data_IF_445523748944
#
_entry.id   IF_445523748944
#
_cell.length_a   1.000
_cell.length_b   1.000
_cell.length_c   1.000
_cell.angle_alpha   90.00
_cell.angle_beta   90.00
_cell.angle_gamma   90.00
#
_symmetry.space_group_name_H-M   'P 1'
#
loop_
_entity.id
_entity.type
_entity.pdbx_description
1 polymer ?
#
# COMPACT_ATOMS: atom_id res chain seq x y z
N UNK A 1 17.96 -5.92 -51.95
CA UNK A 1 18.91 -6.96 -51.28
C UNK A 1 18.55 -7.92 -50.37
N UNK A 2 18.31 -8.77 -50.83
CA UNK A 2 17.86 -10.11 -50.41
C UNK A 2 19.03 -10.93 -50.07
N UNK A 3 18.76 -11.58 -48.64
CA UNK A 3 19.34 -12.71 -47.92
C UNK A 3 18.80 -13.71 -48.07
N UNK A 4 18.41 -14.91 -48.57
CA UNK A 4 18.42 -16.25 -48.25
C UNK A 4 19.59 -16.82 -47.73
N UNK A 5 19.01 -17.20 -46.56
CA UNK A 5 20.47 -18.42 -46.29
C UNK A 5 19.53 -19.73 -46.05
N UNK A 6 19.69 -20.77 -46.69
CA UNK A 6 19.40 -22.22 -47.37
C UNK A 6 20.71 -23.06 -47.28
N UNK A 7 20.87 -24.18 -46.26
CA UNK A 7 21.96 -25.32 -46.65
C UNK A 7 21.08 -26.34 -45.25
N UNK A 8 20.34 -26.79 -45.41
CA UNK A 8 20.60 -28.63 -46.14
C UNK A 8 20.46 -29.53 -45.15
N UNK A 9 19.49 -30.45 -44.56
CA UNK A 9 20.07 -31.30 -44.09
C UNK A 9 21.24 -32.11 -43.79
N UNK A 10 20.90 -33.04 -42.76
CA UNK A 10 22.34 -34.21 -42.18
C UNK A 10 21.33 -35.23 -41.62
N UNK A 11 20.69 -35.85 -42.10
CA UNK A 11 20.32 -37.17 -41.32
C UNK A 11 21.19 -38.66 -41.32
N UNK A 12 21.24 -39.06 -40.17
CA UNK A 12 21.38 -40.47 -39.86
C UNK A 12 22.16 -41.28 -38.35
N UNK A 13 21.69 -41.71 -37.68
CA UNK A 13 22.96 -42.81 -37.08
C UNK A 13 21.89 -42.82 -35.50
N UNK A 14 21.21 -43.63 -35.56
CA UNK A 14 20.25 -44.33 -34.58
C UNK A 14 21.03 -45.62 -34.13
N UNK A 15 21.62 -45.34 -32.29
CA UNK A 15 21.17 -46.84 -31.86
C UNK A 15 21.20 -46.66 -30.46
N UNK A 16 20.03 -46.92 -29.75
CA UNK A 16 20.06 -47.56 -28.54
C UNK A 16 20.95 -47.67 -27.09
N UNK A 17 21.09 -47.11 -26.31
CA UNK A 17 20.50 -47.97 -25.00
C UNK A 17 20.53 -47.59 -23.89
N UNK A 18 19.46 -48.40 -22.94
CA UNK A 18 18.40 -48.17 -22.41
C UNK A 18 18.90 -47.60 -20.87
N UNK A 19 17.99 -47.45 -20.12
CA UNK A 19 18.11 -47.47 -18.80
C UNK A 19 18.57 -46.13 -17.73
N UNK A 20 17.67 -45.51 -17.50
CA UNK A 20 17.52 -45.54 -15.53
C UNK A 20 16.87 -44.57 -15.36
N UNK A 21 15.47 -44.73 -14.84
CA UNK A 21 14.55 -43.44 -14.25
C UNK A 21 15.20 -42.56 -13.28
N UNK A 22 15.18 -41.13 -13.58
CA UNK A 22 15.01 -40.19 -12.31
C UNK A 22 13.44 -39.11 -12.90
N UNK A 23 12.68 -39.11 -13.04
CA UNK A 23 11.66 -37.99 -12.64
C UNK A 23 12.34 -36.80 -11.83
N UNK A 24 12.67 -35.91 -12.07
CA UNK A 24 12.41 -35.15 -11.04
C UNK A 24 10.95 -34.14 -11.70
N UNK A 25 10.25 -34.96 -11.93
CA UNK A 25 8.45 -34.26 -11.22
C UNK A 25 8.91 -33.20 -10.06
N UNK A 26 9.46 -31.98 -10.10
CA UNK A 26 9.33 -30.51 -9.92
C UNK A 26 7.92 -30.36 -9.55
N UNK A 27 7.29 -31.13 -8.53
CA UNK A 27 5.98 -30.45 -7.33
C UNK A 27 6.32 -29.10 -7.34
N UNK A 28 5.38 -28.14 -8.36
CA UNK A 28 4.86 -26.74 -7.90
C UNK A 28 4.57 -27.13 -6.63
N UNK A 29 5.64 -27.08 -5.40
CA UNK A 29 4.47 -26.82 -3.80
C UNK A 29 4.39 -25.47 -4.35
N UNK A 30 2.88 -25.42 -4.43
CA UNK A 30 1.89 -24.61 -3.84
C UNK A 30 1.61 -24.35 -2.10
N UNK A 31 3.00 -23.75 -1.60
CA UNK A 31 2.34 -23.76 -0.44
C UNK A 31 1.40 -22.41 0.04
N UNK A 32 0.60 -22.81 0.30
CA UNK A 32 -0.69 -21.90 0.76
C UNK A 32 0.08 -20.69 1.70
N UNK A 33 0.59 -19.61 0.93
CA UNK A 33 0.56 -18.40 2.09
C UNK A 33 -0.27 -17.95 3.13
N UNK A 34 -0.54 -18.68 4.21
CA UNK A 34 -1.71 -18.68 4.86
C UNK A 34 -1.75 -16.91 5.17
N UNK A 35 -0.79 -16.67 5.67
CA UNK A 35 0.05 -15.06 6.22
C UNK A 35 0.58 -14.38 5.40
N UNK A 36 0.34 -13.12 5.16
CA UNK A 36 1.08 -11.96 4.03
C UNK A 36 2.12 -11.79 4.74
N UNK A 37 3.08 -12.55 3.90
CA UNK A 37 4.95 -12.33 3.57
C UNK A 37 4.97 -11.11 2.68
N UNK A 38 6.23 -10.32 3.87
CA UNK A 38 7.07 -9.11 3.13
C UNK A 38 8.13 -9.55 2.60
N UNK A 39 8.81 -8.92 1.06
CA UNK A 39 9.90 -9.78 0.73
C UNK A 39 10.07 -8.13 0.39
N UNK A 40 11.63 -7.59 0.24
CA UNK A 40 12.30 -6.69 -0.04
C UNK A 40 13.15 -7.00 -1.53
N UNK A 41 12.69 -6.14 -2.28
CA UNK A 41 13.18 -6.10 -4.06
C UNK A 41 14.36 -5.91 -3.91
N UNK A 42 15.49 -6.12 -5.10
CA UNK A 42 16.83 -5.23 -5.07
C UNK A 42 16.81 -3.68 -4.77
N UNK A 43 15.83 -3.42 -5.54
CA UNK A 43 15.76 -1.64 -5.45
C UNK A 43 15.33 -1.32 -3.88
N UNK A 44 15.40 -2.04 -2.60
CA UNK A 44 15.33 -2.09 -1.37
C UNK A 44 13.88 -1.89 -0.99
N UNK A 45 12.88 -1.59 -2.06
CA UNK A 45 11.49 -1.78 -1.93
C UNK A 45 10.87 -2.96 -1.36
N UNK A 46 10.07 -3.08 -0.03
CA UNK A 46 9.19 -4.00 0.76
C UNK A 46 7.85 -4.04 -0.16
N UNK A 47 7.64 -4.97 -0.49
CA UNK A 47 6.35 -5.65 -1.14
C UNK A 47 5.92 -6.65 0.14
N UNK A 48 4.36 -6.62 0.22
CA UNK A 48 3.64 -7.39 1.15
C UNK A 48 3.10 -8.09 0.02
N UNK A 49 2.73 -9.42 0.05
CA UNK A 49 2.53 -10.94 -0.74
C UNK A 49 0.95 -11.11 0.31
N UNK A 50 0.00 -10.83 -0.19
CA UNK A 50 -1.16 -11.47 0.78
C UNK A 50 -1.26 -13.00 0.27
N UNK A 51 -2.44 -13.15 1.34
CA UNK A 51 -3.10 -14.73 0.59
C UNK A 51 -4.10 -14.63 -0.01
N UNK A 52 -4.91 -13.80 -0.70
CA UNK A 52 -5.56 -13.54 -1.70
C UNK A 52 -4.93 -13.56 -3.39
N UNK A 53 -3.84 -13.62 -3.53
CA UNK A 53 -2.61 -13.37 -4.50
C UNK A 53 -2.13 -12.11 -5.28
N UNK A 54 -3.46 -11.36 -3.96
CA UNK A 54 -2.93 -9.79 -4.29
C UNK A 54 -1.33 -9.40 -3.75
N UNK A 55 -1.08 -8.25 -3.97
CA UNK A 55 0.18 -7.86 -3.91
C UNK A 55 0.57 -6.53 -3.37
N UNK A 56 0.76 -5.80 -2.62
CA UNK A 56 1.24 -4.09 -2.19
C UNK A 56 2.45 -3.67 -1.83
N UNK A 57 3.24 -2.66 -2.71
CA UNK A 57 3.95 -2.06 -2.55
C UNK A 57 3.96 -0.79 -1.01
N UNK A 58 4.84 -1.30 0.42
CA UNK A 58 4.40 -0.82 1.52
C UNK A 58 5.34 0.25 1.34
N UNK A 59 4.99 1.27 1.04
CA UNK A 59 5.18 2.96 0.44
C UNK A 59 4.82 3.59 1.55
N UNK A 60 4.22 3.65 2.25
CA UNK A 60 3.93 4.35 3.68
C UNK A 60 4.79 3.97 5.28
N UNK A 61 5.43 5.44 5.57
CA UNK A 61 5.68 5.04 6.74
C UNK A 61 4.86 5.95 7.88
N UNK A 62 4.39 5.00 8.78
CA UNK A 62 3.61 5.41 9.67
C UNK A 62 4.52 6.33 10.80
N UNK A 63 4.49 7.52 10.86
CA UNK A 63 5.28 8.26 12.09
C UNK A 63 4.95 7.45 13.49
N UNK A 64 5.38 6.30 13.63
CA UNK A 64 5.02 6.34 14.94
C UNK A 64 6.60 5.18 15.49
N UNK A 65 7.41 5.62 15.19
CA UNK A 65 9.22 4.94 15.39
C UNK A 65 9.96 6.50 14.99
N UNK A 66 10.14 6.91 16.26
CA UNK A 66 11.37 7.89 16.35
C UNK A 66 12.22 6.85 17.37
N UNK A 67 13.31 6.46 17.18
CA UNK A 67 14.16 6.01 18.23
C UNK A 67 14.44 6.64 19.52
N UNK A 68 13.99 5.88 20.31
CA UNK A 68 13.95 6.48 21.87
C UNK A 68 15.09 6.29 22.09
N UNK A 69 16.25 7.25 22.08
CA UNK A 69 18.16 7.40 22.71
C UNK A 69 17.80 6.59 23.75
N UNK A 70 18.64 5.62 23.92
CA UNK A 70 18.66 4.78 25.17
C UNK A 70 20.24 5.01 25.35
N UNK A 71 19.68 6.42 26.33
CA UNK A 71 20.65 6.67 26.98
C UNK A 71 20.57 6.67 28.70
N UNK A 72 21.42 5.72 29.12
CA UNK A 72 21.73 5.90 30.53
C UNK A 72 20.92 5.69 31.62
N UNK A 73 20.60 4.50 32.02
CA UNK A 73 20.70 3.88 33.48
C UNK A 73 21.70 4.68 34.58
N UNK A 74 20.93 5.24 35.21
CA UNK A 74 21.86 5.43 36.95
C UNK A 74 22.08 6.83 37.32
N UNK A 75 21.22 6.92 38.19
CA UNK A 75 21.82 7.81 39.73
C UNK A 75 21.52 9.26 39.90
N UNK A 76 19.88 9.51 40.27
CA UNK A 76 19.84 10.75 41.10
C UNK A 76 20.88 10.04 42.37
N UNK A 77 21.31 11.20 43.23
CA UNK A 77 20.21 12.03 44.24
C UNK A 77 20.93 13.41 44.60
N UNK A 78 19.83 13.75 45.50
CA UNK A 78 19.75 14.93 46.87
C UNK A 78 20.16 16.46 45.92
N UNK A 79 18.79 16.58 46.10
CA UNK A 79 18.14 17.79 47.39
C UNK A 79 18.51 18.71 47.99
N UNK A 80 18.51 19.81 47.53
CA UNK A 80 18.00 21.39 48.29
C UNK A 80 17.20 21.89 48.31
N UNK A 81 16.87 21.43 49.73
CA UNK A 81 15.52 22.61 50.16
C UNK A 81 15.58 23.16 51.29
N UNK A 82 15.76 24.59 51.82
CA UNK A 82 15.73 25.11 52.96
C UNK A 82 15.15 26.38 52.25
N UNK A 83 14.85 27.44 53.51
CA UNK A 83 13.35 27.21 53.96
C UNK A 83 12.32 28.42 53.43
N UNK A 84 11.27 28.51 54.14
CA UNK A 84 10.74 29.53 55.11
C UNK A 84 9.36 29.63 55.50
N UNK A 85 9.12 29.78 56.76
CA UNK A 85 8.36 29.96 57.74
C UNK A 85 6.50 30.28 57.63
N UNK A 86 6.09 29.26 58.72
CA UNK A 86 4.46 29.33 58.48
C UNK A 86 3.96 30.28 59.61
N UNK A 87 2.86 30.79 59.31
CA UNK A 87 2.07 31.70 60.12
C UNK A 87 0.34 30.83 60.13
N UNK A 88 -0.16 30.63 61.12
CA UNK A 88 -1.52 31.05 61.88
C UNK A 88 -2.25 30.00 62.07
N UNK A 89 -2.74 29.60 63.12
CA UNK A 89 -3.57 28.55 63.72
C UNK A 89 -5.06 29.41 64.33
N UNK A 90 -6.23 29.14 65.36
CA UNK A 90 -6.82 27.63 64.67
C UNK A 90 -8.27 28.37 64.49
N UNK A 91 -8.89 27.59 64.19
CA UNK A 91 -10.88 27.58 64.10
C UNK A 91 -11.13 26.10 64.02
N UNK A 92 -11.84 25.99 64.70
CA UNK A 92 -12.38 24.44 65.24
C UNK A 92 -13.44 24.12 63.85
N UNK A 93 -13.53 22.66 63.97
CA UNK A 93 -15.05 22.20 64.00
C UNK A 93 -15.69 21.52 61.84
N UNK A 94 -15.39 20.71 61.80
CA UNK A 94 -16.76 20.08 61.55
C UNK A 94 -15.85 18.57 60.94
N UNK A 95 -16.79 17.21 60.86
CA UNK A 95 -16.64 16.22 60.31
C UNK A 95 -16.65 15.91 58.91
N UNK A 96 -15.54 15.25 58.21
CA UNK A 96 -15.78 14.40 56.93
C UNK A 96 -14.30 14.44 56.54
N UNK A 97 -13.63 13.64 56.36
CA UNK A 97 -12.80 13.46 55.87
C UNK A 97 -12.56 13.16 54.40
N UNK A 98 -12.60 13.84 52.84
CA UNK A 98 -12.68 13.28 52.36
C UNK A 98 -11.56 12.95 51.56
N UNK A 99 -11.90 11.23 50.93
CA UNK A 99 -10.92 10.89 50.02
C UNK A 99 -10.18 11.85 48.88
N UNK A 100 -9.13 11.68 48.50
CA UNK A 100 -8.74 12.32 47.27
C UNK A 100 -8.77 11.75 45.86
N UNK A 101 -10.17 12.29 45.65
CA UNK A 101 -10.03 12.34 44.05
C UNK A 101 -9.27 12.37 42.92
N UNK A 102 -8.38 11.10 42.92
CA UNK A 102 -7.38 11.24 41.83
C UNK A 102 -8.20 11.78 40.42
N UNK A 103 -7.70 13.23 40.47
CA UNK A 103 -8.37 13.83 38.72
C UNK A 103 -6.98 13.03 38.02
N UNK A 104 -8.22 12.12 37.35
CA UNK A 104 -7.81 11.67 35.77
C UNK A 104 -7.38 12.37 34.80
N UNK A 105 -6.09 13.31 34.57
CA UNK A 105 -5.69 13.27 34.01
C UNK A 105 -5.62 12.68 32.74
N UNK A 106 -6.92 13.60 31.81
CA UNK A 106 -6.90 13.01 30.18
C UNK A 106 -5.66 12.73 29.70
N UNK A 107 -5.71 11.62 29.36
CA UNK A 107 -4.07 11.64 28.02
C UNK A 107 -5.06 12.52 26.98
N UNK A 108 -4.02 13.70 26.52
CA UNK A 108 -4.76 14.39 25.43
C UNK A 108 -4.63 12.93 24.25
N UNK A 109 -5.67 12.94 23.43
CA UNK A 109 -5.96 12.40 22.34
C UNK A 109 -4.88 12.02 21.60
N UNK A 110 -4.22 10.97 20.29
CA UNK A 110 -3.42 11.31 19.99
C UNK A 110 -3.36 11.71 18.72
N UNK A 111 -2.87 13.18 17.81
CA UNK A 111 -3.85 13.44 17.00
C UNK A 111 -3.32 12.94 15.94
N UNK A 112 -4.03 12.61 14.55
CA UNK A 112 -4.06 11.37 13.66
C UNK A 112 -3.10 12.03 13.00
N UNK A 113 -1.69 10.42 13.14
CA UNK A 113 -0.76 10.17 12.46
C UNK A 113 -0.61 10.20 11.20
N UNK A 114 -0.63 11.22 10.14
CA UNK A 114 -1.03 11.44 8.59
C UNK A 114 0.17 10.33 7.85
N UNK A 115 -0.46 9.19 7.75
CA UNK A 115 0.08 8.80 6.24
C UNK A 115 1.07 9.17 5.68
N UNK A 116 2.62 8.96 5.84
CA UNK A 116 3.10 9.51 4.98
C UNK A 116 4.18 8.75 3.80
N UNK A 117 4.53 9.04 3.04
CA UNK A 117 5.13 8.12 1.70
C UNK A 117 6.87 7.60 2.15
N UNK A 118 7.58 6.84 2.52
CA UNK A 118 8.54 6.43 2.63
C UNK A 118 9.77 7.15 1.13
N UNK A 119 11.02 7.48 1.42
CA UNK A 119 11.77 7.52 0.87
C UNK A 119 11.67 6.99 -1.09
N UNK A 120 11.96 5.26 -0.68
CA UNK A 120 11.85 4.98 -1.71
C UNK A 120 10.63 5.15 -2.68
N UNK A 121 9.28 5.53 -2.27
CA UNK A 121 7.95 5.73 -2.89
C UNK A 121 8.16 7.04 -3.81
N UNK A 122 8.55 7.92 -2.83
CA UNK A 122 8.89 9.28 -3.25
C UNK A 122 9.94 9.50 -4.67
N UNK A 123 10.37 8.57 -4.86
CA UNK A 123 11.82 8.39 -5.47
C UNK A 123 11.00 7.25 -7.03
N UNK A 124 10.27 6.78 -6.89
CA UNK A 124 9.49 5.97 -7.77
C UNK A 124 8.28 5.74 -7.99
N UNK A 125 7.55 6.83 -8.62
CA UNK A 125 6.13 7.23 -9.08
C UNK A 125 5.57 6.38 -9.70
N UNK A 126 6.19 5.66 -10.39
CA UNK A 126 5.64 4.58 -11.13
C UNK A 126 5.05 3.63 -10.21
N UNK A 127 5.18 3.01 -9.43
CA UNK A 127 5.19 2.16 -8.10
C UNK A 127 3.72 2.67 -7.55
N UNK A 128 3.39 3.64 -7.53
CA UNK A 128 2.47 4.45 -6.80
C UNK A 128 0.88 4.05 -7.64
N UNK A 129 1.68 4.87 -9.50
CA UNK A 129 0.54 4.62 -10.22
C UNK A 129 0.07 3.08 -10.78
N UNK A 130 0.59 2.10 -10.24
CA UNK A 130 0.16 1.20 -10.76
C UNK A 130 -0.63 -0.35 -9.64
N UNK A 131 -1.90 -0.84 -9.62
CA UNK A 131 -2.52 -1.57 -8.69
C UNK A 131 -2.70 -2.97 -9.07
N UNK A 132 -2.34 -3.93 -7.92
CA UNK A 132 -2.74 -4.83 -8.57
C UNK A 132 -3.66 -6.14 -7.70
N UNK A 133 -4.07 -6.77 -8.19
CA UNK A 133 -5.30 -7.84 -7.25
C UNK A 133 -5.76 -8.55 -8.15
N UNK A 134 -6.02 -10.00 -7.48
CA UNK A 134 -6.82 -11.09 -8.46
C UNK A 134 -6.90 -11.36 -9.82
N UNK A 135 -5.19 -10.96 -10.55
CA UNK A 135 -5.23 -10.65 -11.90
C UNK A 135 -5.50 -10.00 -12.29
N UNK A 136 -6.06 -8.93 -12.20
CA UNK A 136 -6.45 -7.40 -12.08
C UNK A 136 -5.01 -6.54 -12.23
N UNK A 137 -4.82 -5.48 -13.15
CA UNK A 137 -3.65 -4.80 -13.11
C UNK A 137 -4.48 -3.27 -13.67
N UNK A 138 -4.35 -2.26 -12.63
CA UNK A 138 -4.86 -0.94 -12.50
C UNK A 138 -3.91 0.14 -12.79
N UNK A 139 -3.33 0.50 -14.02
CA UNK A 139 -2.95 1.33 -14.25
C UNK A 139 -2.86 3.13 -14.75
N UNK A 140 -2.42 4.13 -13.53
CA UNK A 140 -2.42 5.18 -14.34
C UNK A 140 -2.28 5.66 -15.71
N UNK A 141 -2.78 6.06 -16.61
CA UNK A 141 -2.42 6.57 -17.55
C UNK A 141 -2.54 7.98 -17.86
N UNK A 142 -3.28 8.85 -17.43
CA UNK A 142 -3.53 10.36 -17.17
C UNK A 142 -3.59 10.79 -15.81
N UNK A 143 -2.97 12.38 -15.43
CA UNK A 143 -3.73 13.23 -14.51
C UNK A 143 -3.78 14.19 -15.12
N UNK A 144 -5.12 15.00 -15.30
CA UNK A 144 -5.45 15.87 -15.71
C UNK A 144 -5.83 17.25 -14.29
N UNK A 145 -5.47 18.59 -14.31
CA UNK A 145 -5.75 19.39 -13.60
C UNK A 145 -7.41 19.88 -13.91
N UNK A 146 -8.33 20.16 -13.55
CA UNK A 146 -9.54 20.98 -13.88
C UNK A 146 -10.21 21.46 -12.97
N UNK A 147 -10.38 22.83 -12.64
CA UNK A 147 -9.87 23.77 -11.57
C UNK A 147 -9.15 23.19 -10.41
N UNK A 148 -10.07 22.99 -9.12
CA UNK A 148 -9.70 22.29 -8.08
C UNK A 148 -9.48 21.22 -7.61
N UNK A 149 -9.66 19.95 -8.92
CA UNK A 149 -10.25 19.33 -9.28
C UNK A 149 -9.05 18.18 -9.91
N UNK A 150 -7.97 16.87 -9.62
CA UNK A 150 -7.62 16.17 -10.58
C UNK A 150 -8.31 15.01 -10.87
N UNK A 151 -8.45 15.17 -12.22
CA UNK A 151 -9.37 14.27 -13.01
C UNK A 151 -7.58 13.18 -13.52
N UNK A 152 -8.72 11.37 -12.87
CA UNK A 152 -7.42 11.03 -13.06
C UNK A 152 -7.95 9.71 -14.38
N UNK A 153 -7.10 8.93 -15.42
CA UNK A 153 -7.63 8.38 -16.27
C UNK A 153 -7.14 7.38 -16.19
N UNK A 154 -7.61 5.88 -16.47
CA UNK A 154 -6.77 4.48 -15.99
C UNK A 154 -6.92 3.59 -17.35
N UNK A 155 -5.94 2.78 -16.95
CA UNK A 155 -6.16 1.94 -18.02
C UNK A 155 -6.33 0.64 -17.03
N UNK A 156 -6.76 -0.96 -17.49
CA UNK A 156 -7.36 -1.62 -16.53
C UNK A 156 -6.94 -3.24 -17.45
N UNK A 157 -6.26 -3.82 -17.08
CA UNK A 157 -5.60 -5.18 -17.87
C UNK A 157 -6.29 -6.66 -17.01
N UNK A 158 -7.03 -7.39 -17.66
CA UNK A 158 -7.29 -8.83 -16.46
C UNK A 158 -6.17 -9.74 -17.40
N UNK A 159 -5.45 -10.11 -16.16
CA UNK A 159 -4.39 -10.87 -16.44
C UNK A 159 -4.74 -12.17 -16.00
N UNK A 160 -6.18 -12.12 -15.26
CA UNK A 160 -6.53 -13.41 -14.45
C UNK A 160 -7.38 -14.03 -15.60
N UNK A 161 -7.40 -15.84 -15.38
CA UNK A 161 -8.23 -16.86 -16.34
C UNK A 161 -9.83 -16.65 -16.40
N UNK A 162 -10.38 -15.69 -15.47
CA UNK A 162 -12.15 -14.95 -16.04
C UNK A 162 -12.02 -13.99 -16.49
N UNK A 163 -13.50 -13.77 -16.67
CA UNK A 163 -13.93 -12.57 -16.53
C UNK A 163 -14.11 -11.79 -15.77
N UNK A 164 -13.67 -10.25 -15.87
CA UNK A 164 -13.86 -9.27 -14.49
C UNK A 164 -15.34 -8.27 -15.21
N UNK A 165 -16.64 -8.27 -14.33
CA UNK A 165 -17.59 -7.57 -14.69
C UNK A 165 -17.08 -5.90 -13.57
N UNK A 166 -16.42 -5.96 -12.61
CA UNK A 166 -16.02 -4.77 -11.63
C UNK A 166 -14.68 -4.95 -11.28
N UNK A 167 -14.61 -3.33 -11.11
CA UNK A 167 -13.32 -3.36 -10.58
C UNK A 167 -13.32 -1.86 -9.33
N UNK A 168 -13.11 -2.04 -8.44
CA UNK A 168 -13.05 -0.54 -7.40
C UNK A 168 -11.77 -1.05 -6.95
N UNK A 169 -11.40 0.64 -6.94
CA UNK A 169 -9.94 0.93 -6.58
C UNK A 169 -9.84 2.36 -5.52
N UNK A 170 -9.18 2.04 -4.34
CA UNK A 170 -8.86 3.19 -3.43
C UNK A 170 -7.54 4.05 -4.07
N UNK A 171 -7.83 5.29 -4.25
CA UNK A 171 -6.74 6.47 -4.84
C UNK A 171 -6.30 7.05 -3.62
N UNK A 172 -5.25 7.83 -3.52
CA UNK A 172 -4.86 8.23 -2.46
C UNK A 172 -3.63 8.69 -3.14
N UNK A 173 -4.02 10.62 -2.80
CA UNK A 173 -3.11 11.48 -3.30
C UNK A 173 -2.17 12.24 -2.50
N UNK A 174 -0.91 11.90 -2.81
CA UNK A 174 0.20 12.40 -2.05
C UNK A 174 0.67 13.81 -2.74
N UNK A 175 0.86 14.72 -1.62
CA UNK A 175 1.79 16.08 -1.80
C UNK A 175 2.95 15.52 -2.54
N UNK A 176 4.00 17.22 -2.21
CA UNK A 176 5.13 16.83 -3.12
C UNK A 176 6.01 16.24 -1.84
N UNK A 177 5.92 16.43 -0.71
CA UNK A 177 6.61 16.24 0.41
C UNK A 177 5.87 14.70 1.03
N UNK A 178 5.16 13.86 -0.04
CA UNK A 178 4.79 12.83 0.18
C UNK A 178 3.77 12.39 1.57
N UNK A 179 2.57 13.83 2.12
CA UNK A 179 1.81 13.67 3.18
C UNK A 179 0.44 13.71 2.38
N UNK A 180 -0.31 12.55 2.94
CA UNK A 180 -1.46 12.34 1.89
C UNK A 180 -2.40 13.47 2.52
N UNK A 181 -2.95 13.82 0.67
CA UNK A 181 -3.60 15.09 0.37
C UNK A 181 -5.03 14.17 0.47
N UNK A 182 -5.38 13.51 0.07
CA UNK A 182 -6.86 12.73 -0.03
C UNK A 182 -6.87 11.70 -0.45
N UNK A 183 -8.06 10.52 -0.32
CA UNK A 183 -8.55 9.63 -0.38
C UNK A 183 -9.77 9.17 -1.22
N UNK A 184 -9.79 8.28 -1.99
CA UNK A 184 -11.13 8.38 -3.07
C UNK A 184 -11.02 6.79 -3.03
N UNK A 185 -12.26 6.41 -2.73
CA UNK A 185 -12.43 4.80 -3.63
C UNK A 185 -13.54 5.01 -4.09
N UNK A 186 -13.66 4.23 -5.93
CA UNK A 186 -14.27 4.28 -6.75
C UNK A 186 -14.17 3.52 -7.48
N UNK A 187 -15.47 3.12 -8.46
CA UNK A 187 -15.32 1.81 -9.53
C UNK A 187 -14.34 2.36 -10.81
N UNK A 188 -13.20 1.53 -11.15
CA UNK A 188 -12.41 1.78 -12.21
C UNK A 188 -13.29 0.93 -13.50
N UNK A 189 -13.72 -0.23 -13.02
CA UNK A 189 -14.67 -0.87 -14.14
C UNK A 189 -15.71 -1.22 -13.61
N UNK A 190 -16.58 -0.89 -14.43
CA UNK A 190 -18.25 -1.67 -14.30
C UNK A 190 -18.28 -2.23 -15.89
N UNK A 191 -19.36 -3.72 -16.22
CA UNK A 191 -19.27 -4.28 -17.14
C UNK A 191 -21.13 -4.30 -17.01
N UNK A 192 -21.34 -3.61 -18.22
CA UNK A 192 -22.99 -3.25 -18.50
C UNK A 192 -23.74 -4.53 -18.23
N UNK A 193 -24.88 -4.43 -17.11
CA UNK A 193 -26.01 -5.20 -16.95
C UNK A 193 -26.04 -6.01 -18.03
N UNK A 194 -26.32 -7.63 -17.54
CA UNK A 194 -26.73 -8.09 -19.24
C UNK A 194 -25.92 -8.35 -20.53
N UNK A 195 -24.81 -7.30 -20.72
CA UNK A 195 -23.69 -7.46 -21.67
C UNK A 195 -22.88 -7.76 -21.56
N UNK A 196 -22.65 -9.47 -21.71
CA UNK A 196 -21.56 -9.91 -21.41
C UNK A 196 -20.13 -9.45 -22.56
N UNK A 197 -20.62 -8.73 -23.65
CA UNK A 197 -19.66 -8.65 -24.66
C UNK A 197 -18.60 -7.00 -23.78
N UNK A 198 -19.38 -6.32 -22.85
CA UNK A 198 -18.74 -5.28 -21.85
C UNK A 198 -18.01 -6.05 -20.80
N UNK A 199 -17.89 -7.06 -20.77
CA UNK A 199 -16.85 -7.42 -19.61
C UNK A 199 -15.17 -7.22 -20.11
N UNK A 200 -14.10 -7.63 -19.21
CA UNK A 200 -13.05 -7.35 -19.64
C UNK A 200 -12.59 -8.71 -19.74
N UNK A 201 -12.23 -9.15 -20.76
CA UNK A 201 -11.96 -10.90 -21.16
C UNK A 201 -10.42 -10.75 -20.28
N UNK A 202 -9.92 -12.81 -20.07
CA UNK A 202 -8.63 -12.69 -20.06
C UNK A 202 -7.61 -12.08 -21.15
N UNK A 203 -6.61 -11.70 -20.88
CA UNK A 203 -5.57 -10.85 -21.49
C UNK A 203 -6.00 -9.39 -22.34
N UNK A 204 -7.20 -8.87 -21.98
CA UNK A 204 -7.38 -7.89 -22.86
C UNK A 204 -7.48 -6.77 -21.78
N UNK A 205 -6.93 -5.58 -22.32
CA UNK A 205 -6.66 -4.73 -21.37
C UNK A 205 -7.39 -3.42 -22.49
N UNK A 206 -7.83 -2.68 -21.45
CA UNK A 206 -9.43 -1.34 -21.49
C UNK A 206 -8.93 -0.34 -21.19
N UNK A 207 -9.54 0.77 -21.87
CA UNK A 207 -9.92 2.31 -20.64
C UNK A 207 -10.75 2.48 -19.89
N UNK A 208 -10.70 2.31 -18.67
CA UNK A 208 -11.20 2.28 -16.99
C UNK A 208 -11.91 3.50 -17.50
N UNK A 209 -12.81 3.98 -16.48
CA UNK A 209 -13.19 5.38 -16.16
C UNK A 209 -12.76 6.30 -15.08
N UNK A 210 -12.81 7.38 -15.37
CA UNK A 210 -12.29 8.33 -14.92
C UNK A 210 -12.57 8.95 -13.83
N UNK A 211 -11.99 8.90 -12.63
CA UNK A 211 -12.10 9.52 -11.44
C UNK A 211 -11.67 10.96 -10.87
N UNK A 212 -12.91 11.98 -10.64
CA UNK A 212 -12.26 12.97 -10.11
C UNK A 212 -12.07 13.12 -8.33
N UNK A 213 -11.05 13.97 -8.14
CA UNK A 213 -10.20 14.35 -6.58
C UNK A 213 -10.51 15.46 -6.41
N UNK A 214 -10.87 15.83 -5.59
CA UNK A 214 -11.07 16.96 -5.31
C UNK A 214 -9.90 17.22 -4.72
N UNK A 215 -8.73 18.22 -4.89
CA UNK A 215 -7.09 18.76 -3.77
C UNK A 215 -7.80 19.74 -3.15
N UNK A 216 -6.87 19.78 -1.94
CA UNK A 216 -7.40 20.51 -0.96
C UNK A 216 -6.51 21.99 -0.92
N UNK A 217 -5.42 21.75 -2.24
CA UNK A 217 -4.59 23.01 -1.95
C UNK A 217 -3.74 23.00 -3.52
N UNK A 218 -3.43 23.61 -3.89
CA UNK A 218 -2.48 23.84 -5.02
C UNK A 218 -1.22 23.37 -5.11
N UNK A 219 -0.73 22.87 -4.43
CA UNK A 219 0.55 22.32 -3.74
C UNK A 219 0.96 20.82 -4.73
N UNK A 220 -0.02 20.42 -5.32
CA UNK A 220 0.19 19.24 -5.93
C UNK A 220 0.75 19.22 -7.29
N UNK A 221 1.78 18.96 -7.19
CA UNK A 221 2.70 19.46 -8.78
C UNK A 221 3.27 18.30 -9.41
N UNK A 222 4.09 17.18 -8.18
CA UNK A 222 4.61 15.58 -8.32
C UNK A 222 3.25 14.57 -8.80
N UNK A 223 2.47 14.89 -8.71
CA UNK A 223 0.85 13.88 -9.13
C UNK A 223 1.20 13.07 -8.42
N UNK A 224 1.63 12.63 -7.37
CA UNK A 224 1.87 11.66 -6.44
C UNK A 224 0.66 10.72 -6.48
N UNK A 225 -0.25 9.77 -7.49
CA UNK A 225 -1.29 8.90 -7.19
C UNK A 225 -0.97 7.63 -6.78
N UNK A 226 -1.30 7.04 -5.55
CA UNK A 226 -1.23 5.63 -5.22
C UNK A 226 -2.05 5.31 -5.26
N UNK A 227 -2.50 3.95 -6.29
CA UNK A 227 -3.69 3.35 -6.84
C UNK A 227 -3.58 1.84 -6.32
N UNK A 228 -4.92 1.52 -5.52
CA UNK A 228 -4.44 0.35 -4.90
C UNK A 228 -6.27 -0.33 -5.02
N UNK A 229 -6.55 -1.61 -6.18
CA UNK A 229 -7.30 -1.58 -6.29
C UNK A 229 -7.89 -3.08 -5.13
N UNK A 230 -8.59 -2.33 -4.71
CA UNK A 230 -9.73 -3.25 -3.48
C UNK A 230 -10.80 -3.75 -3.50
N UNK A 231 -11.40 -4.51 -4.82
CA UNK A 231 -12.01 -4.82 -5.10
C UNK A 231 -12.05 -5.41 -6.63
N UNK A 232 -12.56 -6.91 -6.89
CA UNK A 232 -12.28 -7.34 -8.52
C UNK A 232 -13.69 -8.33 -8.01
N UNK A 233 -14.53 -8.27 -9.30
CA UNK A 233 -15.90 -8.86 -9.09
C UNK A 233 -15.39 -10.05 -11.02
N UNK A 234 -15.53 -10.97 -10.56
CA UNK A 234 -15.78 -11.99 -11.68
C UNK A 234 -17.21 -12.72 -12.12
N UNK A 235 -16.92 -13.05 -13.09
CA UNK A 235 -18.47 -14.10 -13.96
C UNK A 235 -17.67 -15.33 -14.36
#
# INVERSE_FOLDING_TARGET
MTWKITRHLGTRGLSLLAAALLSPVLMADSLPISSPTTITLDSGVKVLLKPDHSWEYLLEVSDEQSPRSTLGSATIPTSSALPVVPANTPAAGDAGQPVPARASASAPAPAPTQARLNASALANPTLLSEGHRDGVVARLTAVDIDDDDAVLRFEIQNTAGQNVIATRARLRLYGDDGRLLATREAPLWVGEYRLPETYLRPGQTREGRSVRIALPDDSWSRQLVRVEVSEVEFR
#
